data_IF_962021420042
#
_entry.id   IF_962021420042
#
_cell.length_a   1.000
_cell.length_b   1.000
_cell.length_c   1.000
_cell.angle_alpha   90.00
_cell.angle_beta   90.00
_cell.angle_gamma   90.00
#
_symmetry.space_group_name_H-M   'P 1'
#
loop_
_entity.id
_entity.type
_entity.pdbx_description
1 polymer ?
#
# COMPACT_ATOMS: atom_id res chain seq x y z
N UNK A 1 -13.18 7.13 -12.32
CA UNK A 1 -12.15 7.05 -13.78
C UNK A 1 -11.82 6.70 -14.76
N UNK A 2 -11.52 4.91 -14.01
CA UNK A 2 -11.18 3.43 -15.06
C UNK A 2 -12.53 3.10 -15.81
N UNK A 3 -13.46 3.15 -15.29
CA UNK A 3 -14.56 2.81 -15.97
C UNK A 3 -14.80 3.85 -17.40
N UNK A 4 -14.35 5.34 -17.50
CA UNK A 4 -14.13 6.09 -18.93
C UNK A 4 -13.35 5.52 -19.58
N UNK A 5 -12.14 5.36 -18.92
CA UNK A 5 -11.35 4.49 -19.65
C UNK A 5 -11.49 3.92 -20.57
N UNK A 6 -11.84 2.47 -20.06
CA UNK A 6 -11.93 1.17 -20.33
C UNK A 6 -13.02 1.47 -21.62
N UNK A 7 -14.22 2.49 -21.28
CA UNK A 7 -14.97 2.54 -22.51
C UNK A 7 -14.81 2.81 -23.86
N UNK A 8 -13.39 3.65 -23.38
CA UNK A 8 -12.97 4.45 -24.33
C UNK A 8 -12.38 3.76 -25.16
N UNK A 9 -11.58 3.01 -24.79
CA UNK A 9 -10.99 1.96 -24.98
C UNK A 9 -11.74 0.91 -26.07
N UNK A 10 -12.76 0.52 -25.44
CA UNK A 10 -13.50 -0.53 -26.13
C UNK A 10 -13.89 0.43 -27.24
N UNK A 11 -14.84 1.59 -27.11
CA UNK A 11 -15.19 2.13 -28.20
C UNK A 11 -13.87 2.38 -29.33
N UNK A 12 -12.91 2.93 -29.10
CA UNK A 12 -12.06 3.40 -30.27
C UNK A 12 -11.08 2.02 -30.44
N UNK A 13 -11.07 0.72 -29.75
CA UNK A 13 -10.06 0.13 -30.38
C UNK A 13 -10.57 -1.46 -30.21
N UNK A 14 -11.64 -1.69 -29.82
CA UNK A 14 -12.94 -2.83 -29.89
C UNK A 14 -12.34 -3.73 -28.89
N UNK A 15 -11.39 -3.33 -27.39
CA UNK A 15 -10.70 -4.12 -26.57
C UNK A 15 -11.68 -4.08 -25.35
N UNK A 16 -11.23 -4.99 -24.60
CA UNK A 16 -11.83 -4.87 -22.90
C UNK A 16 -10.70 -5.00 -21.85
N UNK A 17 -10.83 -3.73 -20.89
CA UNK A 17 -10.47 -3.95 -19.71
C UNK A 17 -10.67 -4.03 -18.39
N UNK A 18 -10.08 -4.00 -17.22
CA UNK A 18 -10.97 -4.83 -16.16
C UNK A 18 -9.84 -4.39 -14.99
N UNK A 19 -10.13 -4.02 -13.83
CA UNK A 19 -9.54 -4.46 -12.73
C UNK A 19 -8.79 -5.42 -12.61
N UNK A 20 -7.25 -5.02 -12.16
CA UNK A 20 -6.64 -6.01 -12.45
C UNK A 20 -6.85 -7.01 -11.06
N UNK A 21 -6.64 -8.57 -11.34
CA UNK A 21 -6.92 -9.65 -10.44
C UNK A 21 -6.87 -11.06 -10.67
N UNK A 22 -6.39 -12.14 -10.07
CA UNK A 22 -6.40 -13.27 -10.26
C UNK A 22 -7.21 -14.15 -9.75
N UNK A 23 -7.43 -15.23 -10.48
CA UNK A 23 -8.60 -16.57 -9.80
C UNK A 23 -7.52 -17.04 -8.91
N UNK A 24 -7.98 -17.53 -7.34
CA UNK A 24 -6.69 -18.47 -6.39
C UNK A 24 -7.69 -19.63 -6.40
N UNK A 25 -6.50 -20.55 -7.00
CA UNK A 25 -7.33 -22.01 -6.60
C UNK A 25 -7.18 -22.19 -5.17
N UNK A 26 -7.07 -21.38 -3.81
CA UNK A 26 -7.52 -21.84 -2.64
C UNK A 26 -8.58 -20.96 -1.83
N UNK A 27 -9.33 -20.07 -2.86
CA UNK A 27 -10.69 -19.55 -2.30
C UNK A 27 -11.26 -19.05 -3.96
N UNK A 28 -12.39 -19.00 -4.09
CA UNK A 28 -13.04 -19.18 -5.32
C UNK A 28 -13.66 -17.20 -5.32
N UNK A 29 -12.93 -16.88 -6.37
CA UNK A 29 -13.25 -15.17 -6.02
C UNK A 29 -11.83 -14.27 -7.40
N UNK A 30 -12.51 -12.98 -7.44
CA UNK A 30 -11.01 -12.55 -8.42
C UNK A 30 -10.61 -11.61 -7.62
N UNK A 31 -9.67 -11.80 -7.16
CA UNK A 31 -8.61 -11.21 -6.23
C UNK A 31 -7.32 -9.91 -7.33
N UNK A 32 -7.41 -8.92 -6.83
CA UNK A 32 -6.60 -8.13 -6.87
C UNK A 32 -4.99 -8.26 -5.86
N UNK A 33 -4.26 -7.28 -6.58
CA UNK A 33 -2.90 -7.37 -5.23
C UNK A 33 -2.66 -7.15 -4.02
N UNK A 34 -1.40 -6.81 -3.36
CA UNK A 34 -1.55 -7.15 -1.53
C UNK A 34 -1.84 -5.46 -1.38
N UNK A 35 -2.46 -5.12 -0.73
CA UNK A 35 -2.68 -4.07 0.28
C UNK A 35 -1.21 -2.87 0.51
N UNK A 36 -0.54 -3.57 1.12
CA UNK A 36 0.90 -2.90 1.88
C UNK A 36 1.47 -2.06 0.79
N UNK A 37 2.22 -1.11 1.28
CA UNK A 37 2.44 0.48 0.45
C UNK A 37 4.24 -0.59 -0.18
N UNK A 38 4.56 -1.34 0.48
CA UNK A 38 5.80 -2.00 -0.17
C UNK A 38 5.85 -2.28 -1.64
N UNK A 39 4.39 -2.34 -2.06
CA UNK A 39 4.60 -2.36 -3.52
C UNK A 39 3.73 -0.57 -3.80
N UNK A 40 4.95 -0.68 -5.03
CA UNK A 40 4.89 0.61 -5.74
C UNK A 40 3.42 1.72 -5.73
N UNK A 41 2.20 1.17 -6.37
CA UNK A 41 1.53 1.69 -6.41
C UNK A 41 0.62 2.42 -5.41
N UNK A 42 0.92 1.38 -4.29
CA UNK A 42 0.39 1.62 -2.98
C UNK A 42 1.07 2.55 -2.33
N UNK A 43 2.18 2.93 -1.94
CA UNK A 43 3.31 3.64 -1.68
C UNK A 43 3.13 5.04 -2.46
N UNK A 44 2.74 5.32 -3.59
CA UNK A 44 2.37 6.29 -3.96
C UNK A 44 1.13 6.40 -4.00
N UNK A 45 0.41 6.03 -3.99
CA UNK A 45 -0.91 6.48 -3.16
C UNK A 45 -1.22 6.63 -1.86
N UNK A 46 -0.22 6.04 -0.57
CA UNK A 46 0.19 6.49 0.38
C UNK A 46 0.70 7.92 0.74
N UNK A 47 1.67 8.07 -0.37
CA UNK A 47 2.02 9.76 -0.58
C UNK A 47 1.09 10.49 -0.88
N UNK A 48 -0.21 10.66 -1.36
CA UNK A 48 -1.13 11.38 -1.16
C UNK A 48 -0.88 12.06 -3.20
N UNK A 49 -0.80 10.62 -3.79
CA UNK A 49 -0.01 10.65 -5.25
C UNK A 49 -1.15 9.21 -6.40
N UNK A 50 -1.84 10.07 -7.60
CA UNK A 50 -2.31 8.83 -7.69
C UNK A 50 -1.35 8.08 -8.59
N UNK A 51 -1.15 7.02 -8.50
CA UNK A 51 -0.66 5.83 -10.01
C UNK A 51 -1.18 4.75 -10.05
N UNK A 52 -1.06 4.12 -11.11
CA UNK A 52 -1.77 3.03 -12.06
C UNK A 52 -0.47 2.26 -11.97
N UNK A 53 -1.25 0.63 -11.89
CA UNK A 53 -0.18 -0.04 -12.01
C UNK A 53 -0.82 -1.06 -13.39
N UNK A 54 -0.55 -1.15 -14.15
CA UNK A 54 -1.00 -1.80 -15.57
C UNK A 54 -0.79 -2.77 -15.87
N UNK A 55 -1.07 -4.22 -15.76
CA UNK A 55 -0.35 -5.39 -16.15
C UNK A 55 -1.15 -5.79 -17.73
N UNK A 56 -0.88 -6.07 -18.40
CA UNK A 56 -0.97 -6.83 -19.80
C UNK A 56 -0.99 -8.39 -19.75
N UNK A 57 -2.91 -8.88 -20.06
CA UNK A 57 -2.57 -10.25 -19.75
C UNK A 57 -1.09 -11.37 -20.03
N UNK A 58 -1.22 -12.03 -19.86
CA UNK A 58 0.28 -12.80 -19.75
C UNK A 58 0.08 -13.94 -20.63
N UNK A 59 -0.91 -14.22 -20.75
CA UNK A 59 -1.12 -15.39 -22.26
C UNK A 59 -1.31 -14.35 -23.70
N UNK A 60 -1.63 -13.31 -24.09
CA UNK A 60 -1.31 -12.46 -25.05
C UNK A 60 -0.17 -12.52 -25.90
N UNK A 61 -0.48 -12.84 -26.90
CA UNK A 61 0.94 -12.45 -27.93
C UNK A 61 1.57 -11.18 -27.72
N UNK A 62 2.87 -11.00 -27.79
CA UNK A 62 4.11 -9.34 -27.81
C UNK A 62 3.14 -8.45 -28.32
N UNK A 63 3.02 -8.99 -29.22
CA UNK A 63 2.13 -7.37 -29.85
C UNK A 63 0.82 -6.78 -29.10
N UNK A 64 0.10 -7.75 -28.74
CA UNK A 64 -0.88 -7.85 -28.07
C UNK A 64 -0.96 -7.14 -26.60
N UNK A 65 0.27 -7.71 -26.11
CA UNK A 65 0.78 -6.97 -24.90
C UNK A 65 1.34 -5.31 -25.05
N UNK A 66 2.35 -5.14 -25.95
CA UNK A 66 2.28 -3.75 -26.36
C UNK A 66 0.83 -3.27 -27.02
N UNK A 67 0.56 -3.31 -27.40
CA UNK A 67 -0.75 -2.57 -28.07
C UNK A 67 -1.98 -1.90 -27.27
N UNK A 68 -2.00 -3.33 -26.19
CA UNK A 68 -2.61 -3.11 -24.95
C UNK A 68 -2.68 -2.50 -24.03
N UNK A 69 -1.34 -2.09 -23.49
CA UNK A 69 -0.27 -1.09 -22.83
C UNK A 69 -0.22 0.41 -23.53
N UNK A 70 0.01 -0.02 -24.52
CA UNK A 70 -0.20 1.43 -25.22
C UNK A 70 -1.05 2.46 -25.32
N UNK A 71 -2.59 1.34 -25.45
CA UNK A 71 -3.93 2.35 -25.43
C UNK A 71 -4.21 2.67 -24.39
N UNK A 72 -4.32 2.04 -23.64
CA UNK A 72 -4.38 2.63 -22.14
C UNK A 72 -3.39 3.29 -21.29
N UNK A 73 -2.57 3.88 -21.74
CA UNK A 73 -1.19 4.35 -21.52
C UNK A 73 -1.89 5.64 -22.40
N UNK A 74 -2.02 5.65 -23.51
CA UNK A 74 -2.59 7.18 -24.46
C UNK A 74 -3.71 7.20 -23.87
N UNK A 75 -4.76 6.60 -23.06
CA UNK A 75 -6.49 7.34 -23.48
C UNK A 75 -6.29 7.50 -21.23
N UNK A 76 -5.09 6.95 -20.78
CA UNK A 76 -5.15 7.60 -19.38
C UNK A 76 -4.46 9.04 -19.19
N UNK A 77 -3.50 9.04 -20.35
CA UNK A 77 -2.97 10.69 -20.57
C UNK A 77 -3.88 11.72 -21.21
N UNK A 78 -4.99 11.21 -21.91
CA UNK A 78 -6.00 11.75 -22.40
C UNK A 78 -6.74 12.50 -20.95
N UNK A 79 -7.38 11.44 -20.65
CA UNK A 79 -8.19 11.73 -19.59
C UNK A 79 -7.83 12.42 -18.44
N UNK A 80 -6.05 12.34 -18.40
CA UNK A 80 -5.97 13.20 -17.09
C UNK A 80 -5.04 14.92 -17.67
N UNK A 81 -5.03 14.79 -19.21
CA UNK A 81 -5.12 16.02 -19.61
C UNK A 81 -6.98 16.61 -19.61
N UNK A 82 -7.56 15.74 -19.98
CA UNK A 82 -9.18 16.66 -19.40
C UNK A 82 -9.22 16.89 -18.03
N UNK A 83 -8.95 16.45 -16.98
CA UNK A 83 -9.02 16.61 -16.22
C UNK A 83 -8.42 16.90 -14.82
N UNK A 84 -7.40 17.62 -15.54
CA UNK A 84 -6.17 18.17 -14.86
C UNK A 84 -6.39 18.84 -13.74
N UNK A 85 -7.45 19.75 -13.64
CA UNK A 85 -7.60 21.01 -12.93
C UNK A 85 -8.38 20.02 -11.36
N UNK A 86 -9.60 19.35 -12.02
CA UNK A 86 -10.05 18.51 -10.88
C UNK A 86 -8.92 17.50 -10.34
N UNK A 87 -7.84 16.71 -11.26
CA UNK A 87 -6.70 15.90 -10.05
C UNK A 87 -6.01 16.62 -9.54
N UNK A 88 -5.53 18.09 -9.70
CA UNK A 88 -4.64 19.05 -9.12
C UNK A 88 -4.93 19.40 -7.91
N UNK A 89 -7.07 19.30 -7.81
CA UNK A 89 -7.78 19.94 -6.35
C UNK A 89 -7.32 19.04 -5.63
N UNK A 90 -8.11 17.64 -6.15
CA UNK A 90 -8.26 16.29 -5.11
C UNK A 90 -6.64 15.74 -4.93
N UNK A 91 -5.52 16.18 -5.36
CA UNK A 91 -3.86 15.84 -4.76
C UNK A 91 -4.02 16.78 -3.47
N UNK A 92 -4.16 18.39 -3.88
CA UNK A 92 -4.14 19.39 -2.82
C UNK A 92 -5.05 19.09 -1.46
N UNK A 93 -6.28 18.41 -1.84
CA UNK A 93 -7.10 17.72 -0.82
C UNK A 93 -6.60 16.98 -0.20
N UNK A 94 -6.08 15.57 -0.63
CA UNK A 94 -5.51 14.68 0.06
C UNK A 94 -4.03 15.45 0.58
N UNK A 95 -3.24 15.95 0.12
CA UNK A 95 -1.84 16.49 1.25
C UNK A 95 -2.73 17.30 2.31
N UNK A 96 -4.08 17.55 2.39
CA UNK A 96 -4.35 18.30 3.92
C UNK A 96 -3.68 17.18 4.83
N UNK A 97 -3.69 17.63 6.17
CA UNK A 97 -3.59 17.10 7.64
C UNK A 97 -4.21 16.01 7.59
N UNK A 98 -3.47 14.80 8.34
CA UNK A 98 -4.69 13.74 8.89
C UNK A 98 -4.60 13.77 10.42
N UNK A 99 -4.25 14.63 11.38
CA UNK A 99 -4.20 14.58 12.50
C UNK A 99 -5.22 14.75 12.94
N UNK A 100 -5.35 13.75 13.57
CA UNK A 100 -7.28 13.24 14.69
C UNK A 100 -8.03 12.45 13.76
N UNK A 101 -7.58 11.68 12.83
CA UNK A 101 -8.07 11.04 11.43
C UNK A 101 -8.02 9.15 12.03
N UNK A 102 -9.25 8.64 12.30
CA UNK A 102 -8.62 7.26 12.28
C UNK A 102 -7.84 6.74 10.71
N UNK A 103 -7.15 5.91 10.78
CA UNK A 103 -6.19 5.57 9.73
C UNK A 103 -6.09 4.08 9.85
N UNK A 104 -6.01 3.22 8.98
CA UNK A 104 -5.51 1.61 8.56
C UNK A 104 -4.08 1.30 9.06
N UNK A 105 -4.12 0.13 10.40
CA UNK A 105 -2.89 -0.05 10.47
C UNK A 105 -2.98 -1.23 9.82
N UNK A 106 -3.56 -2.13 9.99
CA UNK A 106 -4.21 -3.31 8.38
C UNK A 106 -4.84 -3.23 7.97
N UNK A 107 -5.34 -4.28 6.98
CA UNK A 107 -6.24 -4.13 6.31
C UNK A 107 -6.69 -5.95 5.70
N UNK A 108 -7.72 -6.01 5.46
CA UNK A 108 -7.49 -7.23 4.67
C UNK A 108 -8.61 -7.08 3.06
N UNK A 109 -9.01 -8.08 2.28
CA UNK A 109 -9.67 -7.67 1.34
C UNK A 109 -10.91 -7.84 1.13
N UNK A 110 -11.79 -6.94 0.43
CA UNK A 110 -13.32 -6.54 0.74
C UNK A 110 -13.83 -7.50 -0.05
N UNK A 111 -14.89 -7.57 -0.05
CA UNK A 111 -15.71 -8.75 -0.80
C UNK A 111 -16.41 -7.57 -1.50
N UNK A 112 -16.99 -7.92 -2.47
CA UNK A 112 -18.16 -7.31 -3.27
C UNK A 112 -19.56 -7.57 -3.07
N UNK A 113 -20.13 -6.77 -3.45
CA UNK A 113 -21.32 -6.86 -2.44
C UNK A 113 -21.93 -7.49 -3.60
N UNK A 114 -22.90 -7.91 -4.70
CA UNK A 114 -23.04 -8.77 -5.67
C UNK A 114 -22.00 -9.39 -6.84
N UNK A 115 -22.01 -10.35 -6.81
CA UNK A 115 -21.49 -11.28 -7.71
C UNK A 115 -20.53 -10.11 -9.31
N UNK A 116 -20.25 -10.21 -10.06
CA UNK A 116 -19.48 -9.36 -11.40
C UNK A 116 -19.10 -10.60 -12.69
N UNK A 117 -19.42 -10.04 -13.67
CA UNK A 117 -19.07 -10.55 -14.62
C UNK A 117 -17.45 -10.56 -14.91
N UNK A 118 -16.84 -11.69 -14.66
CA UNK A 118 -15.32 -11.31 -15.29
C UNK A 118 -14.92 -12.38 -16.53
N UNK A 119 -14.52 -11.52 -17.60
CA UNK A 119 -14.22 -12.05 -18.75
C UNK A 119 -13.00 -12.93 -18.74
N UNK A 120 -13.14 -14.76 -18.81
CA UNK A 120 -12.07 -15.70 -18.47
C UNK A 120 -11.39 -15.60 -20.22
N UNK A 121 -10.25 -15.61 -20.33
CA UNK A 121 -9.61 -16.23 -21.63
C UNK A 121 -9.67 -17.69 -21.20
N UNK A 122 -10.00 -18.16 -22.81
CA UNK A 122 -8.93 -19.64 -23.01
C UNK A 122 -7.59 -19.72 -23.42
N UNK A 123 -7.12 -20.95 -23.12
CA UNK A 123 -5.66 -20.62 -23.19
C UNK A 123 -5.44 -22.00 -23.56
N UNK A 124 -4.73 -22.27 -24.67
CA UNK A 124 -3.93 -23.41 -25.35
C UNK A 124 -2.73 -23.58 -25.13
N UNK A 125 -2.06 -24.55 -24.79
CA UNK A 125 -0.54 -24.89 -25.12
C UNK A 125 0.16 -24.73 -26.37
N UNK A 126 1.09 -24.23 -26.20
CA UNK A 126 2.03 -23.81 -27.35
C UNK A 126 3.51 -24.33 -27.20
N UNK A 127 4.38 -24.95 -28.09
CA UNK A 127 5.81 -24.61 -27.93
C UNK A 127 6.43 -23.75 -28.37
N UNK A 128 6.90 -23.26 -27.40
CA UNK A 128 8.19 -21.78 -27.42
C UNK A 128 8.94 -22.32 -28.80
N UNK A 129 9.22 -21.00 -29.85
CA UNK A 129 10.06 -21.81 -31.13
C UNK A 129 11.30 -21.97 -30.63
N UNK A 130 11.97 -20.73 -29.75
CA UNK A 130 13.19 -20.98 -29.46
C UNK A 130 14.00 -21.69 -28.28
N UNK A 131 12.88 -22.20 -27.61
CA UNK A 131 13.53 -22.86 -26.26
C UNK A 131 12.89 -24.32 -25.97
N UNK A 132 11.29 -24.84 -26.98
CA UNK A 132 10.98 -25.89 -26.62
C UNK A 132 9.78 -26.09 -25.58
N UNK A 133 10.01 -24.79 -24.81
CA UNK A 133 8.79 -24.76 -23.48
C UNK A 133 7.65 -24.91 -23.64
N UNK A 134 6.76 -25.23 -22.76
CA UNK A 134 5.63 -25.57 -23.15
C UNK A 134 4.90 -24.37 -22.61
N UNK A 135 4.48 -23.33 -23.34
CA UNK A 135 3.78 -21.53 -22.91
C UNK A 135 2.47 -22.02 -23.19
N UNK A 136 1.28 -20.91 -22.53
CA UNK A 136 0.39 -20.94 -22.44
C UNK A 136 -0.22 -19.74 -23.41
N UNK A 137 -0.82 -20.01 -24.52
CA UNK A 137 -1.17 -18.94 -25.39
C UNK A 137 -2.85 -18.53 -25.41
N UNK A 138 -3.08 -17.35 -25.17
CA UNK A 138 -4.92 -16.99 -24.93
C UNK A 138 -5.80 -17.25 -26.72
N UNK A 139 -6.31 -18.01 -26.51
CA UNK A 139 -7.56 -18.18 -27.96
C UNK A 139 -8.21 -17.43 -27.98
N UNK A 140 -8.99 -17.19 -29.02
CA UNK A 140 -9.79 -16.15 -29.30
C UNK A 140 -11.37 -16.53 -28.86
N UNK A 141 -11.12 -16.87 -27.48
CA UNK A 141 -12.40 -17.25 -26.98
C UNK A 141 -12.28 -16.89 -25.67
N UNK A 142 -13.51 -15.86 -24.90
CA UNK A 142 -14.00 -15.23 -24.02
C UNK A 142 -14.82 -15.97 -23.46
N UNK A 143 -15.05 -16.21 -22.08
CA UNK A 143 -15.79 -16.75 -21.10
C UNK A 143 -16.39 -16.13 -20.45
N UNK A 144 -17.41 -15.51 -20.11
CA UNK A 144 -17.73 -14.87 -18.61
C UNK A 144 -18.39 -15.66 -18.12
N UNK A 145 -17.35 -15.09 -16.57
CA UNK A 145 -17.72 -16.13 -15.42
C UNK A 145 -17.90 -14.88 -14.47
N UNK A 146 -18.98 -15.51 -13.39
CA UNK A 146 -20.16 -14.46 -12.48
C UNK A 146 -19.23 -15.09 -11.46
N UNK A 147 -18.33 -14.28 -10.45
CA UNK A 147 -17.65 -14.45 -9.04
C UNK A 147 -17.59 -13.00 -8.19
N UNK A 148 -17.45 -13.34 -7.16
CA UNK A 148 -17.00 -12.16 -6.01
C UNK A 148 -15.89 -11.73 -6.13
N UNK A 149 -15.73 -10.30 -6.69
CA UNK A 149 -14.42 -9.44 -6.06
C UNK A 149 -14.11 -9.20 -5.26
N UNK A 150 -13.18 -9.26 -5.15
CA UNK A 150 -12.15 -8.88 -3.88
C UNK A 150 -11.11 -7.71 -4.56
N UNK A 151 -11.66 -6.43 -5.22
CA UNK A 151 -10.94 -5.57 -5.61
C UNK A 151 -10.52 -4.38 -5.13
N UNK A 152 -10.80 -4.44 -3.64
CA UNK A 152 -10.51 -3.46 -2.88
C UNK A 152 -10.60 -3.75 -1.28
N UNK A 153 -10.61 -2.75 0.33
CA UNK A 153 -9.24 -3.10 1.20
C UNK A 153 -10.51 -2.82 2.01
N UNK A 154 -10.43 -3.23 3.41
CA UNK A 154 -11.52 -2.63 4.43
C UNK A 154 -10.45 -2.64 5.71
N UNK A 155 -9.96 -1.98 6.52
CA UNK A 155 -9.22 -2.21 7.83
C UNK A 155 -9.78 -2.96 8.87
N UNK A 156 -9.24 -3.44 9.29
CA UNK A 156 -9.35 -5.00 10.26
C UNK A 156 -8.74 -4.27 11.78
N UNK A 157 -7.74 -3.28 11.56
CA UNK A 157 -7.20 -2.29 12.50
C UNK A 157 -7.47 -1.15 11.97
N UNK A 158 -7.10 -0.29 13.54
CA UNK A 158 -7.23 1.51 13.09
C UNK A 158 -6.68 1.89 14.23
N UNK A 159 -6.03 3.00 13.96
CA UNK A 159 -5.51 4.03 14.89
C UNK A 159 -6.06 5.45 14.87
N UNK A 160 -6.06 6.13 15.61
CA UNK A 160 -6.07 7.68 15.31
C UNK A 160 -4.65 8.18 15.36
N UNK A 161 -4.25 9.12 14.16
CA UNK A 161 -3.40 9.85 14.03
C UNK A 161 -2.64 10.95 14.88
N UNK A 162 -1.44 10.70 15.54
CA UNK A 162 -1.50 12.09 16.50
C UNK A 162 -0.69 13.21 15.90
N UNK A 163 -0.51 14.49 16.24
CA UNK A 163 0.27 15.41 16.46
C UNK A 163 1.17 15.25 15.65
N UNK A 164 2.20 14.42 16.67
CA UNK A 164 3.64 13.69 16.67
C UNK A 164 4.06 12.64 16.87
N UNK A 165 5.24 12.14 16.40
CA UNK A 165 5.77 11.19 16.79
C UNK A 165 7.08 12.22 17.64
N UNK A 166 7.60 10.94 18.46
CA UNK A 166 8.85 11.56 19.29
C UNK A 166 9.74 10.04 18.86
N UNK A 167 11.03 9.81 18.00
CA UNK A 167 11.66 9.09 17.76
C UNK A 167 12.66 9.12 18.66
N UNK A 168 12.90 8.09 19.89
CA UNK A 168 13.98 8.43 20.36
C UNK A 168 15.64 7.85 19.86
N UNK A 169 16.46 8.14 20.28
CA UNK A 169 18.24 8.24 19.75
C UNK A 169 18.45 7.05 19.61
N UNK A 170 18.25 6.23 20.55
CA UNK A 170 18.76 4.77 19.53
C UNK A 170 17.77 3.72 18.91
N UNK A 171 17.06 4.31 18.36
CA UNK A 171 15.89 3.92 16.55
C UNK A 171 16.91 4.75 15.26
N UNK A 172 17.84 5.24 15.46
CA UNK A 172 19.13 5.62 14.47
C UNK A 172 18.30 5.19 12.42
N UNK A 173 18.75 3.95 12.70
CA UNK A 173 17.32 3.15 11.51
C UNK A 173 16.48 3.58 11.17
N UNK A 174 15.37 3.77 11.89
CA UNK A 174 14.37 4.57 11.67
C UNK A 174 14.48 5.65 10.99
N UNK A 175 15.08 7.09 11.81
CA UNK A 175 15.19 8.01 11.74
C UNK A 175 16.06 8.23 10.04
N UNK A 176 17.36 7.81 10.01
CA UNK A 176 17.27 7.66 8.62
C UNK A 176 16.28 6.96 7.66
N UNK A 177 15.45 5.99 7.88
CA UNK A 177 14.63 5.60 6.61
C UNK A 177 13.57 6.48 6.69
N UNK A 178 12.78 7.53 7.48
CA UNK A 178 12.30 8.30 7.33
C UNK A 178 12.56 9.30 6.80
N UNK A 179 14.18 10.31 7.21
CA UNK A 179 14.63 11.01 6.06
C UNK A 179 14.93 10.51 4.53
N UNK A 180 15.36 9.57 4.08
CA UNK A 180 15.38 8.65 3.02
C UNK A 180 13.67 8.59 2.13
N UNK A 181 12.81 8.48 3.09
CA UNK A 181 11.21 8.83 2.89
C UNK A 181 10.92 10.02 1.99
N UNK A 182 11.26 10.83 2.86
CA UNK A 182 11.28 12.63 2.84
C UNK A 182 10.11 13.24 3.68
N UNK A 183 10.44 12.36 4.76
CA UNK A 183 9.55 12.89 5.53
C UNK A 183 10.11 13.99 6.72
N UNK A 184 9.72 14.94 6.61
CA UNK A 184 10.08 16.22 7.46
C UNK A 184 10.45 15.80 9.08
N UNK A 185 11.35 15.94 9.05
CA UNK A 185 11.70 15.87 10.83
C UNK A 185 12.41 17.35 11.52
N UNK A 186 11.95 17.27 12.71
CA UNK A 186 12.33 18.26 13.80
C UNK A 186 13.20 18.06 14.73
N UNK A 187 13.39 18.91 15.82
CA UNK A 187 13.86 19.26 17.09
C UNK A 187 12.66 18.56 18.26
N UNK A 188 12.69 17.52 18.96
CA UNK A 188 11.67 17.28 20.31
C UNK A 188 11.85 18.48 21.21
N UNK A 189 10.82 19.10 21.73
CA UNK A 189 10.23 20.15 22.43
C UNK A 189 11.52 19.80 23.92
N UNK A 190 11.94 20.82 24.54
CA UNK A 190 12.96 20.72 25.86
C UNK A 190 12.15 20.48 27.26
N UNK A 191 12.40 19.70 28.08
CA UNK A 191 11.58 20.11 29.14
C UNK A 191 9.85 18.78 29.11
N UNK A 192 9.51 18.68 30.35
CA UNK A 192 8.54 17.24 30.32
C UNK A 192 7.35 17.80 28.96
N UNK A 193 6.93 16.70 28.75
CA UNK A 193 6.12 16.65 27.84
C UNK A 193 4.82 15.05 28.21
N UNK A 194 3.73 15.80 28.02
CA UNK A 194 2.73 14.81 27.71
C UNK A 194 2.67 14.00 26.55
N UNK A 195 3.17 12.30 26.35
CA UNK A 195 3.65 11.88 25.40
C UNK A 195 2.79 10.22 25.69
N UNK A 196 2.08 9.48 24.85
CA UNK A 196 1.85 8.10 24.72
C UNK A 196 3.19 7.34 24.62
N UNK A 197 3.33 6.38 25.06
CA UNK A 197 4.25 5.17 24.87
C UNK A 197 3.81 3.76 24.56
N UNK A 198 4.33 3.18 23.31
CA UNK A 198 3.13 1.70 23.34
C UNK A 198 4.20 0.65 24.56
N UNK A 199 3.64 0.31 25.06
CA UNK A 199 4.04 -1.05 25.71
C UNK A 199 3.56 -2.34 25.83
N UNK A 200 4.72 -2.60 25.12
CA UNK A 200 4.73 -4.29 24.08
C UNK A 200 4.39 -5.05 25.14
N UNK A 201 3.21 -6.27 24.89
CA UNK A 201 2.77 -7.13 24.88
C UNK A 201 3.13 -8.63 25.19
N UNK A 202 2.99 -8.49 23.56
CA UNK A 202 3.79 -10.08 22.71
C UNK A 202 4.49 -9.60 21.54
N UNK A 203 5.26 -10.47 21.08
CA UNK A 203 5.35 -10.46 19.37
C UNK A 203 5.43 -11.76 19.13
N UNK A 204 4.88 -11.85 17.75
CA UNK A 204 5.09 -12.90 16.44
C UNK A 204 5.84 -12.48 15.73
N UNK A 205 6.97 -13.16 15.39
CA UNK A 205 7.80 -13.28 14.09
C UNK A 205 7.31 -14.47 13.10
N UNK A 206 7.05 -13.91 11.63
CA UNK A 206 7.41 -14.91 10.59
C UNK A 206 8.43 -16.16 10.68
N UNK A 207 7.78 -17.27 10.12
CA UNK A 207 9.30 -18.34 10.19
C UNK A 207 10.16 -18.06 8.97
N UNK A 208 8.80 -17.50 7.67
CA UNK A 208 9.55 -17.61 6.29
C UNK A 208 9.93 -15.98 6.46
N UNK A 209 11.44 -16.31 5.71
CA UNK A 209 11.79 -14.32 5.56
C UNK A 209 11.33 -13.88 4.17
N UNK A 210 10.94 -12.95 4.10
CA UNK A 210 10.50 -12.13 2.91
C UNK A 210 11.43 -10.95 2.64
N UNK A 211 12.16 -10.87 1.51
CA UNK A 211 13.27 -9.89 1.13
C UNK A 211 14.77 -9.93 2.50
N UNK A 212 14.84 -10.87 2.73
CA UNK A 212 16.03 -11.21 4.09
C UNK A 212 15.52 -10.86 5.30
N UNK A 213 14.49 -10.59 5.45
CA UNK A 213 14.02 -10.05 6.59
C UNK A 213 12.69 -10.71 7.30
N UNK A 214 12.54 -11.11 8.33
CA UNK A 214 11.34 -12.00 9.21
C UNK A 214 10.21 -10.82 10.08
N UNK A 215 9.34 -11.42 9.16
CA UNK A 215 8.45 -9.84 9.54
C UNK A 215 7.37 -10.32 10.73
N UNK A 216 7.76 -8.77 12.01
CA UNK A 216 7.55 -8.91 13.03
C UNK A 216 6.01 -8.13 13.37
N UNK A 217 5.32 -8.94 13.91
CA UNK A 217 3.92 -8.18 14.56
C UNK A 217 3.59 -8.35 16.00
N UNK A 218 3.70 -7.20 16.77
CA UNK A 218 3.80 -6.34 18.19
C UNK A 218 2.50 -6.16 18.67
N UNK A 219 1.89 -6.92 19.93
CA UNK A 219 0.70 -6.59 20.54
C UNK A 219 1.11 -5.60 21.78
N UNK A 220 0.05 -4.86 21.93
CA UNK A 220 0.52 -3.84 23.28
C UNK A 220 -0.36 -2.93 23.01
N UNK A 221 -0.43 -1.89 23.84
CA UNK A 221 -1.44 -0.62 23.95
C UNK A 221 -0.60 0.50 24.12
N UNK A 222 -0.85 1.73 23.55
CA UNK A 222 -0.27 3.03 23.81
C UNK A 222 -0.40 3.03 25.63
N UNK A 223 0.03 4.08 26.15
CA UNK A 223 -0.24 4.08 27.81
C UNK A 223 0.29 6.05 27.50
N UNK A 224 -0.18 7.06 28.64
CA UNK A 224 -0.04 8.34 28.73
C UNK A 224 1.17 8.56 29.86
N UNK A 225 1.87 9.51 29.80
CA UNK A 225 3.03 9.77 30.64
C UNK A 225 3.60 10.84 30.34
N UNK A 226 3.56 11.57 31.48
CA UNK A 226 4.66 13.03 31.21
C UNK A 226 5.99 12.72 31.56
N UNK A 227 6.92 12.61 30.75
CA UNK A 227 8.52 12.65 30.57
C UNK A 227 9.26 13.49 29.95
N UNK A 228 10.39 13.98 30.68
CA UNK A 228 11.42 14.34 29.55
C UNK A 228 11.92 14.06 28.60
N UNK A 229 11.96 14.28 27.37
CA UNK A 229 12.31 13.22 26.18
C UNK A 229 13.86 13.37 26.15
N UNK A 230 14.25 12.19 25.90
CA UNK A 230 16.08 12.12 25.94
C UNK A 230 16.92 13.18 25.21
N UNK A 231 17.78 13.69 25.28
CA UNK A 231 18.70 14.76 24.34
C UNK A 231 18.73 13.87 23.09
N UNK A 232 18.54 14.44 21.89
CA UNK A 232 19.17 13.84 20.52
C UNK A 232 17.39 13.00 19.93
N UNK A 233 16.17 12.98 20.86
CA UNK A 233 14.60 12.78 20.54
C UNK A 233 14.55 13.69 19.15
N UNK A 234 14.24 12.99 17.95
CA UNK A 234 13.26 13.52 17.12
C UNK A 234 12.10 13.39 16.92
N UNK A 235 11.74 14.89 16.56
CA UNK A 235 10.21 15.25 16.00
C UNK A 235 9.49 14.66 14.92
N UNK A 236 8.74 14.32 14.23
CA UNK A 236 7.79 13.91 13.08
C UNK A 236 6.62 14.60 13.41
N UNK A 237 6.25 15.97 12.50
CA UNK A 237 5.06 16.04 12.59
C UNK A 237 4.37 15.37 11.99
N UNK A 238 2.95 14.88 12.88
CA UNK A 238 1.88 14.18 11.07
C UNK A 238 1.62 15.09 10.19
N UNK A 239 1.18 16.55 10.72
CA UNK A 239 0.76 17.88 9.95
C UNK A 239 1.72 17.96 8.83
N UNK A 240 1.76 17.68 8.10
CA UNK A 240 2.65 17.37 6.70
C UNK A 240 1.70 16.56 5.64
N UNK A 241 2.25 16.46 4.17
CA UNK A 241 1.63 15.96 3.31
C UNK A 241 2.11 14.86 3.32
N UNK A 242 3.06 14.25 3.93
CA UNK A 242 3.41 12.22 4.41
C UNK A 242 3.11 12.30 5.66
N UNK A 243 2.25 12.38 6.02
CA UNK A 243 1.68 12.40 7.36
C UNK A 243 1.01 11.11 7.56
N UNK A 244 0.26 10.15 6.38
CA UNK A 244 -0.11 8.91 6.10
C UNK A 244 1.02 8.26 5.99
N UNK A 245 2.57 8.00 5.61
CA UNK A 245 3.44 7.85 5.22
C UNK A 245 4.01 7.91 6.54
N UNK A 246 4.34 8.53 7.32
CA UNK A 246 4.62 8.65 8.82
C UNK A 246 4.33 7.70 9.81
N UNK A 247 2.60 8.09 10.06
CA UNK A 247 1.99 7.23 10.59
C UNK A 247 2.20 5.78 10.30
N UNK A 248 1.95 5.47 8.98
CA UNK A 248 1.99 3.88 8.40
C UNK A 248 3.47 3.27 8.84
N UNK A 249 3.84 3.98 9.27
CA UNK A 249 5.75 3.68 8.92
C UNK A 249 6.29 3.51 10.94
N UNK A 250 5.85 4.39 11.79
CA UNK A 250 5.83 4.57 13.09
C UNK A 250 4.61 3.73 13.80
N UNK A 251 3.57 3.65 13.35
CA UNK A 251 2.49 2.90 14.37
C UNK A 251 3.22 1.61 14.52
N UNK A 252 3.14 1.03 15.91
CA UNK A 252 3.56 -0.72 15.81
C UNK A 252 2.90 -1.71 15.71
N UNK A 253 1.80 -1.49 14.99
CA UNK A 253 0.68 -2.19 14.59
C UNK A 253 0.34 -2.14 13.20
N UNK A 254 1.38 -1.60 12.61
CA UNK A 254 0.97 -1.30 11.26
C UNK A 254 1.57 -2.69 10.24
N UNK A 255 0.99 -3.17 9.63
CA UNK A 255 1.28 -4.59 8.77
C UNK A 255 2.43 -4.49 7.87
N UNK A 256 2.52 -2.79 7.58
CA UNK A 256 4.44 -2.43 6.54
C UNK A 256 4.90 -1.46 7.34
N UNK A 257 4.68 -1.43 8.77
CA UNK A 257 5.57 -0.47 9.54
C UNK A 257 7.50 -0.61 9.81
N UNK A 258 7.60 0.23 10.40
CA UNK A 258 9.55 -0.35 10.98
C UNK A 258 9.27 -1.55 11.89
N UNK A 259 8.26 -1.80 12.66
CA UNK A 259 8.31 -2.58 13.73
C UNK A 259 7.79 -4.15 12.57
N UNK A 260 7.14 -4.40 11.56
CA UNK A 260 6.62 -4.97 10.78
C UNK A 260 8.16 -5.64 9.98
N UNK A 261 8.89 -4.45 9.70
CA UNK A 261 10.04 -5.06 8.65
C UNK A 261 10.91 -5.28 9.51
N UNK A 262 10.76 -5.19 11.16
CA UNK A 262 12.13 -5.80 11.73
C UNK A 262 13.15 -4.84 11.74
N UNK A 263 12.95 -3.53 11.92
CA UNK A 263 13.79 -2.31 11.61
C UNK A 263 14.16 -1.66 13.34
N UNK A 264 13.68 -2.08 14.27
CA UNK A 264 13.31 -1.84 15.48
C UNK A 264 13.44 -3.06 16.56
N UNK A 265 14.32 -4.42 15.90
CA UNK A 265 14.08 -5.41 16.56
C UNK A 265 15.15 -5.40 18.11
N UNK A 266 16.27 -4.85 17.87
CA UNK A 266 17.16 -5.08 18.82
C UNK A 266 16.80 -3.71 19.87
N UNK A 267 15.70 -2.73 20.10
CA UNK A 267 14.73 -2.37 20.72
C UNK A 267 13.27 -2.85 21.59
N UNK A 268 12.67 -4.06 20.65
CA UNK A 268 11.81 -4.60 21.13
C UNK A 268 11.89 -5.92 21.38
N UNK A 269 13.04 -6.39 21.49
CA UNK A 269 13.78 -7.64 22.27
C UNK A 269 14.37 -7.41 23.56
N UNK A 270 14.14 -6.04 23.82
CA UNK A 270 15.08 -5.40 24.89
C UNK A 270 13.22 -4.86 25.61
N UNK A 271 12.13 -5.24 24.67
CA UNK A 271 10.65 -5.01 25.84
C UNK A 271 10.02 -3.69 25.49
N UNK A 272 11.22 -3.22 24.31
CA UNK A 272 10.81 -1.70 24.67
C UNK A 272 10.60 -0.80 23.15
N UNK A 273 9.09 -0.12 22.84
CA UNK A 273 9.52 0.42 21.53
C UNK A 273 9.36 1.57 21.27
N UNK A 274 10.63 2.01 20.24
CA UNK A 274 11.53 3.54 20.76
C UNK A 274 11.15 4.49 19.63
N UNK A 275 9.78 4.50 19.92
CA UNK A 275 8.76 5.44 19.04
C UNK A 275 7.68 6.24 20.37
N UNK A 276 7.44 7.55 20.59
CA UNK A 276 6.69 7.86 21.68
C UNK A 276 5.29 8.57 20.46
N UNK A 277 4.02 8.98 20.86
CA UNK A 277 3.24 9.69 19.87
C UNK A 277 2.73 11.51 21.22
N UNK A 278 2.48 12.54 20.47
CA UNK A 278 1.23 12.83 21.36
C UNK A 278 0.07 13.68 20.39
N UNK A 279 -1.17 13.52 20.97
CA UNK A 279 -2.17 13.78 20.12
C UNK A 279 -2.35 15.72 20.54
#
# INVERSE_FOLDING_TARGET
WLPTVTDRIKEKHGWDYYYYGNTSQRRPGWYTFDHRPRFNNNYIGLRNRMAILSEAYAYDTFKDRVMSTLWFVEEILDFARENAESIRDLVREADASVVGMELATRATFERSPSEVEILMGEVAEERHPQTGEIILRRQEVSKPVLMREFGTFSPTEVEVAPAFYYILPEAESAIERLRAHGVETGMAPVGEVQVEHFIVDSATIADRSFQGRNERVVFGAWQSITRALPPGTIAVSVDQPLGRLAFTLLEPRSDDGFANWAILDDQIDEGRYPVMRAH
#
